data_IF_418836142111
#
_entry.id   IF_418836142111
#
_cell.length_a   1.000
_cell.length_b   1.000
_cell.length_c   1.000
_cell.angle_alpha   90.00
_cell.angle_beta   90.00
_cell.angle_gamma   90.00
#
_symmetry.space_group_name_H-M   'P 1'
#
loop_
_entity.id
_entity.type
_entity.pdbx_description
1 polymer ?
#
# COMPACT_ATOMS: atom_id res chain seq x y z
N UNK A 1 -38.07 -16.86 -53.53
CA UNK A 1 -37.47 -17.56 -51.74
C UNK A 1 -36.44 -17.16 -51.56
N UNK A 2 -35.78 -15.93 -52.21
CA UNK A 2 -34.18 -15.47 -51.98
C UNK A 2 -34.02 -14.18 -50.72
N UNK A 3 -34.89 -13.42 -50.62
CA UNK A 3 -34.83 -12.23 -49.72
C UNK A 3 -34.83 -12.69 -48.31
N UNK A 4 -35.78 -13.25 -47.60
CA UNK A 4 -36.07 -13.72 -46.18
C UNK A 4 -34.09 -13.64 -45.53
N UNK A 5 -33.19 -14.96 -46.78
CA UNK A 5 -32.25 -15.67 -45.93
C UNK A 5 -31.28 -14.64 -45.83
N UNK A 6 -31.07 -13.95 -46.75
CA UNK A 6 -30.18 -12.80 -46.80
C UNK A 6 -29.98 -11.95 -45.08
N UNK A 7 -31.13 -11.32 -45.32
CA UNK A 7 -31.90 -10.69 -43.93
C UNK A 7 -31.45 -11.22 -42.31
N UNK A 8 -31.51 -12.35 -42.10
CA UNK A 8 -31.22 -13.41 -41.23
C UNK A 8 -29.61 -13.48 -41.35
N UNK A 9 -29.00 -13.88 -41.90
CA UNK A 9 -27.63 -13.96 -42.02
C UNK A 9 -26.87 -12.92 -41.48
N UNK A 10 -27.32 -11.75 -42.39
CA UNK A 10 -26.71 -10.69 -41.83
C UNK A 10 -26.51 -10.09 -40.21
N UNK A 11 -28.16 -10.14 -40.08
CA UNK A 11 -28.61 -9.69 -38.38
C UNK A 11 -27.46 -10.79 -37.65
N UNK A 12 -27.07 -11.99 -37.87
CA UNK A 12 -26.39 -12.95 -36.91
C UNK A 12 -24.96 -12.63 -37.27
N UNK A 13 -24.61 -12.20 -38.21
CA UNK A 13 -23.05 -11.48 -38.36
C UNK A 13 -23.02 -10.20 -37.27
N UNK A 14 -24.04 -9.44 -37.41
CA UNK A 14 -23.93 -8.12 -36.79
C UNK A 14 -23.75 -8.81 -35.24
N UNK A 15 -24.39 -9.37 -34.70
CA UNK A 15 -24.54 -10.46 -32.93
C UNK A 15 -23.30 -11.17 -32.49
N UNK A 16 -22.72 -11.55 -33.50
CA UNK A 16 -21.19 -12.51 -33.46
C UNK A 16 -20.67 -11.32 -33.40
N UNK A 17 -20.22 -9.95 -34.19
CA UNK A 17 -19.21 -8.99 -34.09
C UNK A 17 -19.05 -8.44 -32.87
N UNK A 18 -20.71 -8.00 -32.13
CA UNK A 18 -20.66 -7.62 -31.01
C UNK A 18 -20.03 -8.36 -29.60
N UNK A 19 -20.38 -9.74 -29.78
CA UNK A 19 -19.53 -10.65 -29.02
C UNK A 19 -18.38 -10.68 -28.67
N UNK A 20 -17.81 -10.62 -30.12
CA UNK A 20 -16.17 -10.85 -30.36
C UNK A 20 -15.47 -9.14 -29.78
N UNK A 21 -15.96 -8.31 -30.19
CA UNK A 21 -15.27 -7.33 -29.60
C UNK A 21 -15.22 -6.78 -28.29
N UNK A 22 -16.61 -7.68 -27.47
CA UNK A 22 -16.48 -7.75 -25.62
C UNK A 22 -15.05 -8.12 -25.14
N UNK A 23 -15.08 -8.92 -26.06
CA UNK A 23 -13.79 -10.31 -25.21
C UNK A 23 -12.31 -9.45 -25.73
N UNK A 24 -11.89 -8.70 -26.29
CA UNK A 24 -10.56 -7.90 -26.62
C UNK A 24 -10.51 -6.47 -25.51
N UNK A 25 -11.99 -6.39 -25.21
CA UNK A 25 -12.30 -4.80 -23.89
C UNK A 25 -11.52 -5.75 -22.90
N UNK A 26 -10.95 -7.02 -22.25
CA UNK A 26 -11.18 -6.98 -20.82
C UNK A 26 -9.65 -7.73 -20.55
N UNK A 27 -8.54 -7.74 -21.66
CA UNK A 27 -7.60 -7.58 -21.73
C UNK A 27 -6.58 -6.38 -21.62
N UNK A 28 -7.18 -5.45 -21.63
CA UNK A 28 -6.51 -3.91 -22.28
C UNK A 28 -6.41 -3.04 -20.75
N UNK A 29 -6.19 -3.94 -19.62
CA UNK A 29 -6.32 -3.14 -18.07
C UNK A 29 -5.77 -3.87 -17.48
N UNK A 30 -4.34 -4.25 -17.74
CA UNK A 30 -2.60 -4.94 -17.21
C UNK A 30 -1.76 -3.66 -17.34
N UNK A 31 -1.37 -2.64 -16.30
CA UNK A 31 -0.61 -2.14 -16.39
C UNK A 31 -0.35 -0.52 -16.92
N UNK A 32 -0.57 -0.09 -15.77
CA UNK A 32 -0.62 1.08 -15.51
C UNK A 32 0.23 1.11 -13.97
N UNK A 33 1.68 1.17 -14.33
CA UNK A 33 2.50 1.63 -13.34
C UNK A 33 2.17 3.05 -13.41
N UNK A 34 1.47 3.39 -13.20
CA UNK A 34 1.49 5.27 -11.98
C UNK A 34 2.44 5.39 -11.49
N UNK A 35 3.75 5.87 -12.02
CA UNK A 35 4.19 6.63 -11.05
C UNK A 35 3.64 8.28 -10.91
N UNK A 36 2.88 8.30 -10.10
CA UNK A 36 2.13 9.06 -9.38
C UNK A 36 2.97 9.93 -8.37
N UNK A 37 4.31 10.45 -9.08
CA UNK A 37 4.37 11.46 -8.21
C UNK A 37 3.31 12.38 -6.81
N UNK A 38 2.68 11.66 -6.09
CA UNK A 38 1.84 12.06 -5.28
C UNK A 38 2.53 13.29 -4.70
N UNK A 39 2.49 14.57 -4.81
CA UNK A 39 3.32 15.50 -4.08
C UNK A 39 2.45 15.42 -2.72
N UNK A 40 3.12 14.81 -1.71
CA UNK A 40 2.50 14.28 -0.28
C UNK A 40 1.89 15.43 0.50
N UNK A 41 0.68 15.12 0.90
CA UNK A 41 -0.08 16.34 1.76
C UNK A 41 1.02 17.29 2.39
N UNK A 42 0.89 18.60 2.62
CA UNK A 42 1.94 18.97 3.88
C UNK A 42 1.39 18.49 5.32
N UNK A 43 1.06 17.56 5.39
CA UNK A 43 0.63 17.19 7.04
C UNK A 43 0.89 15.64 7.33
N UNK A 44 1.73 15.42 6.38
CA UNK A 44 2.34 13.79 6.62
C UNK A 44 3.07 14.20 7.78
N UNK A 45 2.86 12.86 8.31
CA UNK A 45 3.56 12.21 9.62
C UNK A 45 5.16 11.72 9.52
N UNK A 46 4.96 11.76 8.51
CA UNK A 46 6.85 11.17 7.38
C UNK A 46 6.81 12.87 7.27
N UNK A 47 8.83 12.97 6.94
CA UNK A 47 8.72 13.71 5.88
C UNK A 47 9.54 12.78 4.85
N UNK A 48 10.00 13.19 3.56
CA UNK A 48 10.24 13.12 1.93
C UNK A 48 11.86 11.52 2.63
N UNK A 49 12.68 12.21 3.61
CA UNK A 49 13.86 11.35 3.62
C UNK A 49 13.18 9.83 4.49
N UNK A 50 11.91 10.47 5.79
CA UNK A 50 11.69 9.09 6.29
C UNK A 50 10.98 8.38 5.86
N UNK A 51 9.79 8.53 4.59
CA UNK A 51 9.11 8.18 3.91
C UNK A 51 10.02 7.42 3.34
N UNK A 52 11.56 7.58 2.16
CA UNK A 52 12.23 6.91 1.35
C UNK A 52 12.93 6.10 2.29
N UNK A 53 13.15 6.16 3.47
CA UNK A 53 14.03 5.19 4.45
C UNK A 53 12.77 4.04 4.93
N UNK A 54 11.62 4.69 4.62
CA UNK A 54 10.39 3.54 5.31
C UNK A 54 10.32 2.66 3.85
N UNK A 55 10.20 3.03 2.36
CA UNK A 55 10.25 2.46 1.71
C UNK A 55 11.46 1.25 0.72
N UNK A 56 12.87 1.68 1.47
CA UNK A 56 14.24 1.10 1.37
C UNK A 56 14.06 -0.29 2.23
N UNK A 57 13.65 0.36 3.37
CA UNK A 57 14.06 -1.12 4.45
C UNK A 57 12.89 -2.01 4.12
N UNK A 58 11.39 -1.79 3.73
CA UNK A 58 10.48 -2.87 3.36
C UNK A 58 10.86 -3.87 2.65
N UNK A 59 11.65 -3.16 1.28
CA UNK A 59 12.55 -3.72 0.27
C UNK A 59 13.67 -4.52 0.67
N UNK A 60 14.23 -4.09 1.70
CA UNK A 60 15.17 -4.95 2.01
C UNK A 60 14.18 -6.01 2.77
N UNK A 61 13.55 -6.39 3.71
CA UNK A 61 12.47 -7.44 4.59
C UNK A 61 12.04 -8.06 3.10
N UNK A 62 11.34 -7.33 2.04
CA UNK A 62 10.72 -8.45 1.01
C UNK A 62 11.65 -9.65 0.20
N UNK A 63 12.65 -8.45 -0.09
CA UNK A 63 13.76 -9.12 -1.09
C UNK A 63 14.68 -10.05 -0.38
N UNK A 64 15.56 -9.81 0.66
CA UNK A 64 16.07 -10.17 1.63
C UNK A 64 15.66 -11.59 2.77
N UNK A 65 14.68 -11.24 3.11
CA UNK A 65 14.20 -12.45 3.98
C UNK A 65 13.95 -13.67 3.71
N UNK A 66 14.18 -15.09 3.89
CA UNK A 66 13.94 -16.53 3.66
C UNK A 66 12.33 -16.78 4.38
N UNK A 67 11.72 -15.41 3.88
CA UNK A 67 10.22 -15.55 4.61
C UNK A 67 9.33 -16.21 3.72
N UNK A 68 8.33 -17.06 3.50
CA UNK A 68 7.40 -17.79 3.20
C UNK A 68 6.52 -16.70 2.49
N UNK A 69 5.77 -16.90 0.70
CA UNK A 69 4.88 -15.96 0.54
C UNK A 69 3.39 -15.39 1.63
N UNK A 70 3.18 -16.54 2.56
CA UNK A 70 2.01 -16.26 3.24
C UNK A 70 2.20 -15.29 4.34
N UNK A 71 4.00 -15.21 4.90
CA UNK A 71 4.16 -14.94 6.17
C UNK A 71 4.42 -13.04 5.48
N UNK A 72 4.82 -12.89 4.17
CA UNK A 72 5.40 -11.79 3.32
C UNK A 72 3.64 -11.10 3.59
N UNK A 73 2.92 -12.08 2.95
CA UNK A 73 1.80 -11.22 2.27
C UNK A 73 0.74 -10.81 3.68
N UNK A 74 1.08 -11.32 4.73
CA UNK A 74 0.26 -11.11 6.01
C UNK A 74 1.28 -9.67 6.45
N UNK A 75 2.41 -9.58 6.32
CA UNK A 75 3.53 -8.68 7.20
C UNK A 75 3.25 -7.43 6.40
N UNK A 76 2.78 -7.54 4.43
CA UNK A 76 2.06 -6.33 3.76
C UNK A 76 1.24 -6.13 4.26
N UNK A 77 -0.18 -6.68 4.47
CA UNK A 77 -1.24 -6.22 5.08
C UNK A 77 -1.14 -5.65 6.59
N UNK A 78 -0.51 -5.89 7.61
CA UNK A 78 -0.23 -5.43 8.42
C UNK A 78 0.27 -4.25 9.08
N UNK A 79 1.57 -4.19 7.97
CA UNK A 79 2.24 -2.66 7.76
C UNK A 79 1.69 -2.02 6.53
N UNK A 80 0.67 -2.15 5.79
CA UNK A 80 0.03 -1.23 4.94
C UNK A 80 -1.31 -0.18 5.87
N UNK A 81 -2.01 -1.60 6.61
CA UNK A 81 -2.92 -1.20 7.93
C UNK A 81 -2.35 0.08 8.54
N UNK A 82 -1.28 -0.43 9.61
CA UNK A 82 -0.95 0.67 9.86
C UNK A 82 -0.29 2.09 9.67
N UNK A 83 0.45 2.00 8.22
CA UNK A 83 0.94 2.91 7.87
C UNK A 83 -0.44 3.78 7.36
N UNK A 84 -1.79 3.37 7.00
CA UNK A 84 -2.89 4.30 6.61
C UNK A 84 -2.92 4.85 7.71
N UNK A 85 -3.28 3.96 8.99
CA UNK A 85 -3.62 4.72 10.26
C UNK A 85 -2.43 5.99 10.92
N UNK A 86 -1.12 5.77 10.45
CA UNK A 86 -0.07 6.53 11.36
C UNK A 86 -0.39 7.77 9.95
N UNK A 87 -0.99 7.64 8.63
CA UNK A 87 -1.10 8.48 7.91
C UNK A 87 -2.48 9.46 8.26
N UNK A 88 -3.37 9.09 8.32
CA UNK A 88 -4.32 9.57 9.27
C UNK A 88 -4.55 10.29 10.14
N UNK A 89 -3.11 10.02 11.51
CA UNK A 89 -3.14 10.36 12.02
C UNK A 89 -1.94 11.97 11.97
N UNK A 90 -1.63 12.03 10.93
CA UNK A 90 -0.88 13.24 10.62
C UNK A 90 -1.45 14.13 10.11
N UNK A 91 -2.66 13.88 9.68
CA UNK A 91 -3.79 14.52 8.50
C UNK A 91 -4.50 15.37 9.51
N UNK A 92 -5.09 15.06 10.66
CA UNK A 92 -5.88 15.02 11.57
C UNK A 92 -5.63 16.93 12.12
N UNK A 93 -5.98 17.37 11.44
CA UNK A 93 -5.65 19.11 12.35
C UNK A 93 -6.03 19.45 13.45
N UNK A 94 -6.96 18.16 14.19
CA UNK A 94 -7.24 18.54 15.39
C UNK A 94 -6.99 18.63 16.62
N UNK A 95 -5.88 17.51 16.28
CA UNK A 95 -4.59 16.85 17.43
C UNK A 95 -3.47 17.83 17.25
N UNK A 96 -3.48 17.72 18.53
CA UNK A 96 -1.80 18.75 18.95
C UNK A 96 -0.60 17.95 18.84
N UNK A 97 0.23 18.22 18.70
CA UNK A 97 1.66 17.32 18.37
C UNK A 97 2.26 16.15 19.16
N UNK A 98 1.29 16.19 20.81
CA UNK A 98 1.92 15.18 21.91
C UNK A 98 0.76 14.40 21.79
N UNK A 99 -0.66 14.40 21.60
CA UNK A 99 -1.74 13.91 20.39
C UNK A 99 -0.77 12.57 20.07
N UNK A 100 -0.57 13.70 18.34
CA UNK A 100 0.12 12.99 17.15
C UNK A 100 1.20 11.99 17.80
N UNK A 101 2.06 12.18 19.19
CA UNK A 101 2.86 11.62 19.38
C UNK A 101 2.68 10.41 19.66
N UNK A 102 1.71 10.27 20.76
CA UNK A 102 1.33 9.45 21.75
C UNK A 102 0.49 8.47 20.94
N UNK A 103 -0.15 9.35 19.72
CA UNK A 103 -0.93 8.29 18.81
C UNK A 103 -0.10 7.58 17.62
N UNK A 104 0.85 8.05 17.55
CA UNK A 104 2.03 7.18 16.37
C UNK A 104 2.70 6.14 17.40
N UNK A 105 3.33 6.71 18.40
CA UNK A 105 3.95 5.31 19.79
C UNK A 105 2.75 3.96 19.53
N UNK A 106 1.43 4.23 19.97
CA UNK A 106 0.44 3.65 20.23
C UNK A 106 0.21 2.49 18.99
N UNK A 107 0.31 3.35 17.89
CA UNK A 107 0.05 2.21 16.46
C UNK A 107 1.28 1.55 16.34
N UNK A 108 2.61 1.92 16.34
CA UNK A 108 3.87 1.76 16.22
C UNK A 108 3.66 0.04 17.34
N UNK A 109 3.39 0.73 18.97
CA UNK A 109 3.59 -0.81 19.51
C UNK A 109 2.32 -1.95 19.21
N UNK A 110 1.15 -1.44 18.65
CA UNK A 110 0.23 -2.49 18.34
C UNK A 110 0.76 -2.83 16.95
N UNK A 111 1.05 -2.34 16.05
CA UNK A 111 1.70 -2.81 14.72
C UNK A 111 2.46 -4.32 15.26
N UNK A 112 3.54 -3.96 16.32
CA UNK A 112 4.85 -4.49 17.05
C UNK A 112 4.22 -6.07 17.46
N UNK A 113 3.48 -5.95 18.22
CA UNK A 113 2.50 -7.07 18.84
C UNK A 113 2.06 -7.50 17.37
N UNK A 114 1.75 -7.50 16.31
CA UNK A 114 0.94 -8.43 15.44
C UNK A 114 2.31 -8.89 14.55
N UNK A 115 3.13 -8.04 14.36
CA UNK A 115 4.24 -8.58 13.56
C UNK A 115 5.16 -9.39 14.63
N UNK A 116 5.44 -9.52 15.51
CA UNK A 116 5.93 -10.49 16.95
C UNK A 116 5.40 -12.19 16.77
N UNK A 117 4.20 -12.11 16.20
CA UNK A 117 3.40 -13.18 16.15
C UNK A 117 3.28 -13.65 14.67
N UNK A 118 4.18 -13.05 13.48
CA UNK A 118 4.13 -13.62 12.39
C UNK A 118 5.94 -13.61 11.75
N UNK A 119 6.67 -12.65 12.06
CA UNK A 119 8.02 -12.58 11.84
C UNK A 119 8.55 -13.65 13.24
N UNK A 120 9.29 -13.96 11.83
CA UNK A 120 10.83 -14.97 13.15
C UNK A 120 11.43 -13.70 13.62
N UNK A 121 12.14 -14.43 15.21
CA UNK A 121 12.98 -13.83 15.26
C UNK A 121 13.88 -12.32 15.03
N UNK A 122 14.87 -13.06 14.35
CA UNK A 122 15.68 -12.12 13.65
C UNK A 122 15.05 -11.15 13.12
N UNK A 123 14.01 -11.46 12.25
CA UNK A 123 12.96 -10.38 11.31
C UNK A 123 12.33 -9.23 12.12
N UNK A 124 11.72 -10.18 13.05
CA UNK A 124 11.48 -9.17 14.37
C UNK A 124 12.28 -7.59 14.75
N UNK A 125 13.49 -7.97 14.85
CA UNK A 125 14.62 -7.81 15.94
C UNK A 125 15.00 -6.60 14.59
N UNK A 126 14.98 -7.05 13.64
CA UNK A 126 15.25 -6.11 12.61
C UNK A 126 14.53 -5.04 12.24
N UNK A 127 12.84 -5.24 12.48
CA UNK A 127 12.05 -4.73 12.49
C UNK A 127 11.53 -3.38 13.59
N UNK A 128 11.76 -3.92 14.57
CA UNK A 128 11.84 -3.20 15.90
C UNK A 128 13.04 -2.29 16.16
N UNK A 129 14.23 -2.47 15.52
CA UNK A 129 15.55 -1.47 15.38
C UNK A 129 14.64 -0.20 14.43
N UNK A 130 14.84 -0.90 13.55
CA UNK A 130 14.41 -0.20 12.11
C UNK A 130 13.14 1.35 12.56
N UNK A 131 11.84 1.07 13.50
CA UNK A 131 10.66 1.59 14.11
C UNK A 131 11.41 2.12 15.42
N UNK A 132 12.06 1.66 15.41
CA UNK A 132 12.84 2.60 16.75
C UNK A 132 14.06 3.89 16.48
N UNK A 133 14.31 3.90 15.30
CA UNK A 133 15.51 4.70 14.36
C UNK A 133 14.46 6.15 14.23
N UNK A 134 13.20 5.17 13.37
CA UNK A 134 11.92 5.99 12.76
C UNK A 134 11.48 6.91 13.79
N UNK A 135 10.88 6.46 14.74
CA UNK A 135 10.60 6.80 15.84
C UNK A 135 11.08 7.91 16.35
N UNK A 136 12.58 7.93 16.72
CA UNK A 136 13.29 8.70 17.08
C UNK A 136 13.20 9.93 16.11
N UNK A 137 13.17 10.01 14.84
CA UNK A 137 13.21 10.68 13.93
C UNK A 137 12.29 11.89 13.83
N UNK A 138 10.91 10.86 13.69
CA UNK A 138 9.75 11.79 13.90
C UNK A 138 9.52 12.78 15.12
N UNK A 139 9.95 11.96 16.23
CA UNK A 139 9.84 12.74 17.75
C UNK A 139 10.73 13.76 17.58
N UNK A 140 11.87 13.56 17.22
CA UNK A 140 12.86 14.64 16.65
C UNK A 140 12.50 16.00 16.40
N UNK A 141 11.65 15.41 15.12
CA UNK A 141 11.39 16.69 14.33
C UNK A 141 9.94 17.28 14.79
N UNK A 142 8.87 16.78 15.28
CA UNK A 142 7.82 17.25 15.87
C UNK A 142 8.01 18.12 17.42
N UNK A 143 9.21 17.61 17.90
CA UNK A 143 8.93 18.27 19.21
C UNK A 143 10.20 19.68 18.75
N UNK A 144 10.98 19.70 17.05
CA UNK A 144 11.78 20.77 17.08
C UNK A 144 11.17 22.01 16.26
N UNK A 145 9.62 21.90 16.16
CA UNK A 145 8.52 22.82 15.30
C UNK A 145 7.78 23.46 16.67
#
# INVERSE_FOLDING_TARGET
MVGIRNEIMIKGFYQLYIVLGFLCYSHLVIGQETDVQQEEPETSIFNQEESDYIKKWFRTIVDDSNLNEETINRFNVITSYYGLKMKQLGEDHKLTKIEITQGFKNLVNEQNKELKQILPAEQYESFYDFFDKLSWSVNKRLNQL
#
